data_IF_648849908425
#
_entry.id   IF_648849908425
#
_cell.length_a   1.000
_cell.length_b   1.000
_cell.length_c   1.000
_cell.angle_alpha   90.00
_cell.angle_beta   90.00
_cell.angle_gamma   90.00
#
_symmetry.space_group_name_H-M   'P 1'
#
loop_
_entity.id
_entity.type
_entity.pdbx_description
1 polymer ?
#
# COMPACT_ATOMS: atom_id res chain seq x y z
N UNK A 1 4.40 10.34 2.68
CA UNK A 1 4.75 11.94 2.29
C UNK A 1 3.40 12.38 2.39
N UNK A 2 3.73 13.23 3.57
CA UNK A 2 2.88 14.58 3.94
C UNK A 2 3.07 15.25 2.93
N UNK A 3 2.02 15.34 2.23
CA UNK A 3 1.98 17.29 1.92
C UNK A 3 1.04 18.17 2.89
N UNK A 4 1.94 18.95 3.27
CA UNK A 4 1.29 20.24 4.09
C UNK A 4 0.62 21.19 3.51
N UNK A 5 -0.42 21.90 3.11
CA UNK A 5 -0.80 22.81 2.77
C UNK A 5 -1.23 23.21 1.24
N UNK A 6 -2.50 22.47 0.87
CA UNK A 6 -3.59 22.87 -0.02
C UNK A 6 -4.83 23.39 0.69
N UNK A 7 -5.60 24.49 0.82
CA UNK A 7 -6.83 24.74 1.02
C UNK A 7 -7.45 24.62 -0.20
N UNK A 8 -7.23 24.08 -1.45
CA UNK A 8 -8.08 23.48 -2.38
C UNK A 8 -8.58 22.10 -2.47
N UNK A 9 -9.08 22.06 -2.48
CA UNK A 9 -9.79 19.96 -3.02
C UNK A 9 -9.55 19.89 -4.15
N UNK A 10 -9.96 21.02 -5.12
CA UNK A 10 -9.90 21.01 -6.59
C UNK A 10 -8.07 20.94 -7.08
N UNK A 11 -7.27 21.64 -6.29
CA UNK A 11 -5.78 21.16 -6.93
C UNK A 11 -5.24 20.37 -6.50
N UNK A 12 -5.95 19.72 -5.01
CA UNK A 12 -5.22 18.42 -5.08
C UNK A 12 -5.37 17.09 -6.21
N UNK A 13 -6.69 17.20 -6.50
CA UNK A 13 -6.94 16.30 -7.22
C UNK A 13 -6.26 16.90 -8.64
N UNK A 14 -6.20 17.76 -8.99
CA UNK A 14 -5.37 18.33 -10.32
C UNK A 14 -4.31 17.82 -9.84
N UNK A 15 -3.22 18.09 -9.22
CA UNK A 15 -2.00 17.28 -8.61
C UNK A 15 -2.03 15.53 -8.97
N UNK A 16 -2.40 15.23 -8.03
CA UNK A 16 -3.12 13.97 -8.34
C UNK A 16 -3.01 13.32 -9.82
N UNK A 17 -4.28 13.91 -10.80
CA UNK A 17 -4.07 13.48 -12.49
C UNK A 17 -2.67 13.73 -12.88
N UNK A 18 -2.19 14.94 -12.55
CA UNK A 18 -0.98 15.04 -13.03
C UNK A 18 0.08 14.16 -12.61
N UNK A 19 0.00 13.67 -11.56
CA UNK A 19 1.07 12.68 -10.75
C UNK A 19 1.24 11.39 -11.95
N UNK A 20 -0.82 10.98 -11.51
CA UNK A 20 -1.13 9.47 -12.72
C UNK A 20 -0.54 9.58 -13.57
N UNK A 21 -1.02 10.91 -14.96
CA UNK A 21 -0.49 10.76 -16.24
C UNK A 21 0.62 10.69 -16.32
N UNK A 22 2.41 10.89 -15.42
CA UNK A 22 3.35 10.31 -15.40
C UNK A 22 3.67 9.03 -15.28
N UNK A 23 2.78 8.29 -14.33
CA UNK A 23 3.24 7.36 -13.50
C UNK A 23 2.44 6.04 -14.12
N UNK A 24 1.41 6.39 -14.59
CA UNK A 24 0.27 5.26 -14.60
C UNK A 24 1.20 4.54 -16.45
N UNK A 25 1.64 5.59 -17.14
CA UNK A 25 2.38 4.99 -18.73
C UNK A 25 3.87 3.80 -18.79
N UNK A 26 3.76 4.10 -16.78
CA UNK A 26 4.66 3.09 -16.27
C UNK A 26 4.68 1.78 -15.52
N UNK A 27 2.85 1.72 -15.30
CA UNK A 27 1.79 0.64 -14.75
C UNK A 27 1.97 1.05 -13.49
N UNK A 28 2.16 2.70 -12.65
CA UNK A 28 1.60 2.98 -11.18
C UNK A 28 0.99 3.75 -11.19
N UNK A 29 0.29 3.47 -10.10
CA UNK A 29 -1.34 3.98 -10.12
C UNK A 29 -1.35 4.95 -8.40
N UNK A 30 -1.59 6.20 -8.64
CA UNK A 30 -1.82 6.24 -6.73
C UNK A 30 -3.05 6.83 -7.12
N UNK A 31 -3.65 6.40 -6.16
CA UNK A 31 -5.02 6.69 -5.18
C UNK A 31 -5.58 7.42 -3.91
N UNK A 32 -5.89 8.56 -3.49
CA UNK A 32 -6.06 8.57 -1.97
C UNK A 32 -7.13 7.81 -1.03
N UNK A 33 -6.99 7.28 -0.14
CA UNK A 33 -7.53 6.42 0.65
C UNK A 33 -8.39 6.86 1.72
N UNK A 34 -7.66 8.03 2.30
CA UNK A 34 -8.11 8.61 3.11
C UNK A 34 -7.67 10.05 2.95
N UNK A 35 -8.92 11.41 3.10
CA UNK A 35 -8.39 12.46 3.21
C UNK A 35 -8.90 13.67 4.49
N UNK A 36 -8.47 14.23 5.17
CA UNK A 36 -8.70 14.95 6.18
C UNK A 36 -8.13 16.43 5.36
N UNK A 37 -8.40 17.82 6.63
CA UNK A 37 -8.15 18.87 6.18
C UNK A 37 -6.35 19.20 5.91
N UNK A 38 -5.16 18.18 6.57
CA UNK A 38 -4.11 18.70 7.16
C UNK A 38 -3.77 17.75 6.07
N UNK A 39 -3.98 16.39 5.58
CA UNK A 39 -3.60 15.06 5.12
C UNK A 39 -4.13 14.44 4.40
N UNK A 40 -3.41 13.59 3.61
CA UNK A 40 -4.37 12.68 2.90
C UNK A 40 -3.25 11.22 2.75
N UNK A 41 -4.27 10.23 3.07
CA UNK A 41 -3.37 8.95 2.66
C UNK A 41 -3.53 8.18 1.64
N UNK A 42 -2.18 8.23 0.77
CA UNK A 42 -1.69 8.03 -0.55
C UNK A 42 -1.95 6.44 -0.60
N UNK A 43 -2.25 5.80 -1.64
CA UNK A 43 -2.03 4.65 -1.83
C UNK A 43 -1.37 4.30 -3.09
N UNK A 44 -0.04 3.75 -3.53
CA UNK A 44 0.39 3.91 -4.26
C UNK A 44 0.57 2.36 -5.11
N UNK A 45 0.42 2.08 -6.28
CA UNK A 45 0.54 0.56 -6.86
C UNK A 45 0.58 0.41 -7.95
N UNK A 46 0.72 -1.17 -8.33
CA UNK A 46 0.69 -1.68 -9.54
C UNK A 46 -0.69 -2.64 -10.04
N UNK A 47 -1.21 -2.08 -10.72
CA UNK A 47 -2.82 -2.71 -10.86
C UNK A 47 -2.62 -4.18 -10.90
N UNK A 48 -1.61 -4.87 -12.46
CA UNK A 48 -1.31 -6.36 -12.80
C UNK A 48 -0.60 -7.02 -11.29
N UNK A 49 0.27 -6.27 -10.77
CA UNK A 49 0.58 -7.04 -9.24
C UNK A 49 -0.72 -7.12 -8.24
N UNK A 50 -1.29 -5.87 -7.81
CA UNK A 50 -2.43 -6.17 -6.96
C UNK A 50 -3.37 -7.40 -7.64
N UNK A 51 -3.83 -7.39 -8.83
CA UNK A 51 -4.80 -8.64 -9.36
C UNK A 51 -4.62 -9.71 -8.96
N UNK A 52 -3.06 -9.81 -9.42
CA UNK A 52 -2.95 -11.36 -9.13
C UNK A 52 -2.45 -11.05 -7.53
N UNK A 53 -2.36 -10.38 -6.46
CA UNK A 53 -2.28 -10.63 -4.83
C UNK A 53 -3.96 -11.09 -4.35
N UNK A 54 -4.85 -10.08 -5.24
CA UNK A 54 -6.39 -10.20 -4.69
C UNK A 54 -7.18 -11.50 -5.76
N UNK A 55 -6.36 -12.14 -6.54
CA UNK A 55 -6.81 -13.49 -7.42
C UNK A 55 -6.29 -14.94 -6.83
N UNK A 56 -5.51 -15.13 -5.29
CA UNK A 56 -4.75 -16.00 -4.79
C UNK A 56 -6.29 -16.02 -3.52
N UNK A 57 -6.58 -17.54 -3.48
CA UNK A 57 -7.65 -17.64 -2.54
C UNK A 57 -7.56 -17.46 -1.39
N UNK A 58 -6.71 -17.73 -0.67
CA UNK A 58 -5.91 -17.55 0.64
C UNK A 58 -6.56 -16.01 1.16
N UNK A 59 -5.93 -14.76 0.23
CA UNK A 59 -6.16 -13.40 0.37
C UNK A 59 -7.71 -13.13 0.45
N UNK A 60 -8.63 -14.06 -0.65
CA UNK A 60 -9.88 -13.99 -0.78
C UNK A 60 -10.93 -14.62 0.77
N UNK A 61 -10.15 -15.33 0.61
CA UNK A 61 -10.92 -16.15 2.10
C UNK A 61 -10.76 -15.43 3.15
N UNK A 62 -9.54 -14.30 3.64
CA UNK A 62 -9.67 -13.15 4.53
C UNK A 62 -10.35 -12.69 4.14
N UNK A 63 -10.06 -11.60 3.40
CA UNK A 63 -10.71 -10.24 2.73
C UNK A 63 -12.47 -10.46 2.83
N UNK A 64 -12.74 -11.98 2.52
CA UNK A 64 -14.42 -12.08 2.57
C UNK A 64 -14.67 -12.00 3.83
N UNK A 65 -14.04 -12.39 4.81
CA UNK A 65 -13.98 -12.03 6.35
C UNK A 65 -14.44 -10.32 6.99
N UNK A 66 -14.09 -9.32 5.75
CA UNK A 66 -13.87 -8.04 5.83
C UNK A 66 -15.17 -7.29 4.80
N UNK A 67 -16.19 -8.45 4.91
CA UNK A 67 -17.04 -7.95 3.60
C UNK A 67 -16.75 -7.44 2.07
N UNK A 68 -15.63 -7.76 2.06
CA UNK A 68 -15.40 -7.82 0.58
C UNK A 68 -15.98 -9.19 -0.17
N UNK A 69 -17.24 -8.87 -1.64
CA UNK A 69 -17.39 -9.25 -2.60
C UNK A 69 -17.43 -9.53 -3.18
N UNK A 70 -16.27 -8.02 -4.50
CA UNK A 70 -16.10 -8.37 -5.39
C UNK A 70 -14.25 -8.19 -5.16
N UNK A 71 -13.26 -8.98 -6.03
CA UNK A 71 -11.92 -8.92 -5.72
C UNK A 71 -10.92 -8.15 -6.95
N UNK A 72 -12.28 -7.55 -7.79
CA UNK A 72 -11.25 -6.38 -8.56
C UNK A 72 -10.72 -5.65 -8.57
N UNK A 73 -9.73 -4.98 -8.53
CA UNK A 73 -8.59 -4.34 -8.73
C UNK A 73 -9.56 -2.83 -7.95
N UNK A 74 -10.36 -2.03 -8.70
CA UNK A 74 -11.47 -1.09 -8.88
C UNK A 74 -12.57 -1.39 -7.85
N UNK A 75 -12.89 -2.61 -7.44
CA UNK A 75 -13.89 -2.69 -6.35
C UNK A 75 -13.24 -2.96 -5.39
N UNK A 76 -12.16 -3.86 -5.01
CA UNK A 76 -11.48 -4.05 -4.19
C UNK A 76 -10.92 -2.77 -3.51
N UNK A 77 -10.16 -1.88 -3.95
CA UNK A 77 -10.13 0.01 -3.68
C UNK A 77 -11.13 0.67 -3.32
N UNK A 78 -12.28 0.83 -4.11
CA UNK A 78 -13.42 1.36 -3.38
C UNK A 78 -13.57 0.80 -2.17
N UNK A 79 -13.63 -0.54 -1.64
CA UNK A 79 -13.79 -0.82 -0.39
C UNK A 79 -13.03 -0.62 0.64
N UNK A 80 -11.98 -1.10 0.23
CA UNK A 80 -11.11 -0.25 1.22
C UNK A 80 -10.67 1.18 1.76
N UNK A 81 -11.35 1.98 0.50
CA UNK A 81 -11.38 3.41 1.05
C UNK A 81 -12.61 3.53 2.12
N UNK A 82 -14.20 2.80 1.61
CA UNK A 82 -14.74 2.97 2.90
C UNK A 82 -14.18 2.67 4.46
N UNK A 83 -13.69 1.02 4.53
CA UNK A 83 -13.26 0.69 5.56
C UNK A 83 -12.34 1.84 6.41
N UNK A 84 -11.19 2.46 5.63
CA UNK A 84 -10.19 3.35 5.84
C UNK A 84 -11.13 4.59 6.47
N UNK A 85 -12.09 5.12 6.09
CA UNK A 85 -12.84 5.96 6.13
C UNK A 85 -13.79 5.93 7.53
N UNK A 86 -14.81 4.82 7.44
CA UNK A 86 -15.86 4.54 8.36
C UNK A 86 -15.16 4.09 9.82
N UNK A 87 -13.78 3.51 9.99
CA UNK A 87 -13.53 2.92 11.05
C UNK A 87 -12.52 3.49 11.89
N UNK A 88 -12.45 3.92 13.68
CA UNK A 88 -11.49 4.23 14.13
C UNK A 88 -10.22 3.25 14.12
N UNK A 89 -10.22 2.21 14.04
CA UNK A 89 -9.10 1.65 13.80
C UNK A 89 -8.34 1.20 12.35
N UNK A 90 -6.93 1.23 11.77
CA UNK A 90 -6.57 1.25 10.47
C UNK A 90 -7.13 -0.55 10.51
N UNK A 91 -7.92 -0.64 9.09
CA UNK A 91 -7.68 -1.93 8.50
C UNK A 91 -6.36 -3.07 8.22
N UNK A 92 -6.18 -3.81 9.12
CA UNK A 92 -5.25 -4.43 9.46
C UNK A 92 -5.23 -5.30 7.85
N UNK A 93 -6.10 -5.90 7.03
CA UNK A 93 -6.13 -6.49 5.89
C UNK A 93 -5.61 -5.35 4.91
N UNK A 94 -5.23 -4.36 5.10
CA UNK A 94 -4.59 -3.24 3.99
C UNK A 94 -3.03 -3.93 4.14
N UNK A 95 -2.37 -5.11 4.95
CA UNK A 95 -1.45 -5.74 4.51
C UNK A 95 -1.37 -6.31 2.75
N UNK A 96 -2.18 -6.88 2.79
CA UNK A 96 -2.84 -7.41 2.07
C UNK A 96 -2.59 -7.06 0.75
N UNK A 97 -3.13 -5.79 0.80
CA UNK A 97 -2.58 -4.63 -0.33
C UNK A 97 -1.64 -4.50 -0.77
N UNK A 98 -0.65 -4.51 0.14
CA UNK A 98 0.92 -4.07 0.21
C UNK A 98 1.75 -5.52 -0.22
N UNK A 99 1.19 -6.46 -0.49
CA UNK A 99 1.59 -7.59 -0.69
C UNK A 99 2.43 -8.34 0.13
N UNK A 100 1.95 -8.37 1.51
CA UNK A 100 2.55 -8.89 2.67
C UNK A 100 2.32 -10.15 2.71
N UNK A 101 2.89 -11.36 3.34
CA UNK A 101 2.78 -12.59 2.96
C UNK A 101 1.85 -12.79 3.59
N UNK A 102 0.23 -13.61 3.11
CA UNK A 102 -0.83 -13.51 3.92
C UNK A 102 -0.66 -13.79 5.39
N UNK A 103 0.01 -15.40 5.38
CA UNK A 103 0.48 -15.72 6.48
C UNK A 103 0.49 -14.67 7.58
N UNK A 104 1.72 -14.07 7.44
CA UNK A 104 1.75 -12.82 8.60
C UNK A 104 0.64 -12.16 8.57
N UNK A 105 -0.35 -11.87 7.63
CA UNK A 105 -1.25 -10.82 8.06
C UNK A 105 -2.36 -11.16 8.91
N UNK A 106 -2.69 -13.09 8.66
CA UNK A 106 -3.70 -13.79 8.72
C UNK A 106 -3.30 -13.60 11.08
N UNK A 107 -1.57 -13.84 10.68
CA UNK A 107 -1.20 -14.29 12.63
C UNK A 107 -1.42 -12.78 12.81
N UNK A 108 -1.09 -11.47 12.32
CA UNK A 108 -1.48 -10.35 12.27
C UNK A 108 -2.47 -9.92 13.38
N UNK A 109 -3.49 -9.91 12.59
CA UNK A 109 -5.44 -10.25 12.66
C UNK A 109 -5.50 -11.03 13.98
N UNK A 110 -5.30 -12.55 14.47
CA UNK A 110 -5.40 -13.08 15.21
C UNK A 110 -4.79 -12.93 15.88
N UNK A 111 -3.46 -12.31 16.61
CA UNK A 111 -2.80 -11.99 17.62
C UNK A 111 -2.83 -10.70 18.04
N UNK A 112 -3.55 -9.57 17.14
CA UNK A 112 -3.83 -8.27 17.42
C UNK A 112 -2.15 -7.64 17.45
N UNK A 113 -1.44 -7.90 16.50
CA UNK A 113 0.05 -7.67 16.55
C UNK A 113 0.99 -7.51 17.34
N UNK A 114 0.50 -8.90 18.35
CA UNK A 114 1.39 -9.58 19.48
C UNK A 114 2.37 -10.45 18.95
N UNK A 115 2.98 -10.58 19.62
CA UNK A 115 3.79 -12.21 19.50
C UNK A 115 4.86 -12.22 18.12
N UNK A 116 4.97 -11.53 17.55
CA UNK A 116 5.92 -11.89 16.25
C UNK A 116 7.25 -11.52 16.55
N UNK A 117 7.82 -12.63 15.56
CA UNK A 117 9.20 -13.60 15.73
C UNK A 117 10.27 -12.02 15.66
N UNK A 118 9.88 -10.86 14.41
CA UNK A 118 10.76 -9.95 14.39
C UNK A 118 9.54 -8.50 13.48
N UNK A 119 10.01 -7.87 13.66
CA UNK A 119 9.44 -6.79 12.95
C UNK A 119 10.66 -6.09 12.21
N UNK A 120 9.98 -5.25 10.61
CA UNK A 120 11.00 -4.54 10.03
C UNK A 120 10.12 -3.74 9.38
N UNK A 121 9.58 -3.92 8.09
CA UNK A 121 8.43 -3.56 7.30
C UNK A 121 7.13 -3.90 7.49
N UNK A 122 6.95 -5.10 7.76
CA UNK A 122 5.70 -5.76 8.94
C UNK A 122 6.38 -6.35 9.88
N UNK A 123 5.11 -7.18 10.80
CA UNK A 123 5.48 -7.80 11.90
C UNK A 123 5.17 -9.16 11.29
N UNK A 124 6.54 -9.78 11.09
CA UNK A 124 6.81 -11.26 11.31
C UNK A 124 6.46 -12.68 11.62
N UNK A 125 5.59 -13.70 11.51
CA UNK A 125 5.27 -14.59 12.23
C UNK A 125 5.61 -16.11 11.62
N UNK A 126 5.55 -15.80 10.92
CA UNK A 126 6.01 -17.53 9.66
C UNK A 126 7.12 -17.78 9.36
N UNK A 127 7.67 -16.62 7.96
CA UNK A 127 8.73 -17.11 7.46
C UNK A 127 9.99 -15.96 7.50
N UNK A 128 10.96 -15.86 9.00
CA UNK A 128 11.82 -14.92 9.03
C UNK A 128 12.44 -14.67 8.19
N UNK A 129 13.32 -15.81 8.37
CA UNK A 129 14.89 -15.59 6.98
C UNK A 129 14.33 -15.25 5.57
N UNK A 130 13.22 -15.58 4.73
CA UNK A 130 12.04 -14.55 3.69
C UNK A 130 11.74 -13.53 4.07
N UNK A 131 11.70 -13.08 4.89
CA UNK A 131 11.38 -11.79 5.54
C UNK A 131 12.16 -11.05 5.83
N UNK A 132 13.38 -11.12 6.15
CA UNK A 132 14.67 -10.57 6.57
C UNK A 132 15.24 -10.23 5.46
N UNK A 133 15.78 -10.70 4.24
CA UNK A 133 16.20 -10.87 3.33
C UNK A 133 15.46 -9.73 2.34
N UNK A 134 13.69 -10.10 2.35
CA UNK A 134 12.68 -8.88 1.69
C UNK A 134 13.13 -7.67 2.36
N UNK A 135 13.45 -7.01 3.76
CA UNK A 135 13.43 -6.29 4.56
C UNK A 135 14.99 -5.65 4.05
N UNK A 136 15.43 -6.32 3.84
CA UNK A 136 17.31 -6.15 3.43
C UNK A 136 17.35 -5.49 2.26
N UNK A 137 16.94 -5.93 1.09
CA UNK A 137 16.21 -5.58 -0.03
C UNK A 137 15.67 -4.48 -0.21
N UNK A 138 14.37 -4.25 0.40
CA UNK A 138 13.55 -2.98 0.88
C UNK A 138 14.34 -1.84 1.01
N UNK A 139 15.43 -2.03 1.52
CA UNK A 139 16.27 -1.09 2.31
C UNK A 139 17.18 -0.66 1.17
N UNK A 140 18.13 -1.84 0.83
CA UNK A 140 18.55 -1.39 -0.52
C UNK A 140 18.66 -0.76 -1.87
N UNK A 141 17.44 -0.67 -2.26
CA UNK A 141 16.35 -0.51 -3.05
C UNK A 141 16.07 1.27 -2.84
N UNK A 142 15.51 1.30 -1.40
CA UNK A 142 15.29 2.71 -1.30
C UNK A 142 16.33 3.80 -0.95
N UNK A 143 17.81 3.23 -0.31
CA UNK A 143 18.73 4.10 -0.21
C UNK A 143 19.31 4.38 -1.74
N UNK A 144 19.44 3.22 -2.82
CA UNK A 144 19.29 3.71 -4.27
C UNK A 144 18.76 4.78 -4.53
N UNK A 145 17.33 4.42 -4.32
CA UNK A 145 16.50 5.20 -4.99
C UNK A 145 16.70 7.17 -4.14
N UNK A 146 16.68 6.96 -3.11
CA UNK A 146 17.85 8.62 -2.55
C UNK A 146 18.61 8.66 -2.83
N UNK A 147 19.53 8.27 -2.93
CA UNK A 147 20.65 8.58 -4.07
C UNK A 147 20.69 9.24 -4.97
N UNK A 148 20.29 8.48 -5.75
CA UNK A 148 19.64 8.72 -7.69
C UNK A 148 18.62 10.33 -7.40
N UNK A 149 18.09 10.08 -6.22
CA UNK A 149 17.05 11.18 -6.10
C UNK A 149 17.52 12.73 -5.98
N UNK A 150 18.73 12.43 -4.80
CA UNK A 150 19.77 13.75 -4.51
C UNK A 150 20.60 14.51 -5.62
N UNK A 151 20.63 13.19 -6.43
CA UNK A 151 21.17 13.79 -7.37
C UNK A 151 20.49 14.18 -9.01
N UNK A 152 19.30 14.77 -8.59
CA UNK A 152 18.56 15.83 -9.38
C UNK A 152 17.21 14.68 -10.33
N UNK A 153 17.07 13.19 -10.07
CA UNK A 153 16.33 12.29 -11.40
C UNK A 153 15.07 12.47 -10.39
N UNK A 154 14.32 13.04 -11.29
CA UNK A 154 12.60 13.07 -11.05
C UNK A 154 12.17 11.75 -10.54
N UNK A 155 11.18 11.84 -9.59
CA UNK A 155 10.46 10.26 -9.65
C UNK A 155 9.91 9.76 -10.70
N UNK A 156 9.61 10.32 -11.64
CA UNK A 156 9.26 9.88 -13.00
C UNK A 156 10.15 8.85 -13.53
N UNK A 157 11.47 9.35 -13.64
CA UNK A 157 12.36 8.95 -14.23
C UNK A 157 13.00 7.49 -13.34
N UNK A 158 12.78 7.10 -11.71
CA UNK A 158 13.45 6.48 -11.10
C UNK A 158 11.96 5.56 -10.81
N UNK A 159 10.86 5.56 -11.42
CA UNK A 159 9.71 4.56 -11.52
C UNK A 159 10.10 3.19 -13.22
N UNK A 160 10.69 2.33 -12.52
CA UNK A 160 10.84 1.49 -13.47
C UNK A 160 9.82 0.27 -13.72
#
# INVERSE_FOLDING_TARGET
>A
MCIRDSDNISDFRKELASVNRKLNAKGVYVTFLKRNEKSALLYVFRPDRLEKDLSQPAVQNVLKTFGYTDYKVGASIKHLKQRVGENTCFPHEIGLFLSYPVEDVIQFIRQKGCNYKCCGVWKVYCDEAFSQKMFARYRKCTEVYLRVFDRGRSISALTV
#
